data_IF_054881836342
#
_entry.id   IF_054881836342
#
_cell.length_a   1.000
_cell.length_b   1.000
_cell.length_c   1.000
_cell.angle_alpha   90.00
_cell.angle_beta   90.00
_cell.angle_gamma   90.00
#
_symmetry.space_group_name_H-M   'P 1'
#
loop_
_entity.id
_entity.type
_entity.pdbx_description
1 polymer ?
#
# COMPACT_ATOMS: atom_id res chain seq x y z
N UNK A 1 -21.60 -0.89 2.18
CA UNK A 1 -20.80 -1.20 2.60
C UNK A 1 -19.14 -1.19 1.95
N UNK A 2 -18.43 -0.48 2.36
CA UNK A 2 -17.14 -0.16 1.82
C UNK A 2 -16.17 -0.91 2.45
N UNK A 3 -15.77 -2.03 1.55
CA UNK A 3 -14.78 -3.04 2.15
C UNK A 3 -13.34 -2.12 2.59
N UNK A 4 -12.91 -2.59 4.11
CA UNK A 4 -11.49 -2.22 4.69
C UNK A 4 -10.58 -3.09 4.02
N UNK A 5 -9.62 -2.92 3.13
CA UNK A 5 -8.59 -3.51 2.78
C UNK A 5 -7.32 -3.66 3.59
N UNK A 6 -6.74 -4.79 3.75
CA UNK A 6 -5.44 -4.80 4.85
C UNK A 6 -4.61 -5.15 3.58
N UNK A 7 -3.16 -4.53 3.51
CA UNK A 7 -2.06 -4.87 2.22
C UNK A 7 -0.94 -4.85 2.88
N UNK A 8 -0.89 -6.51 2.63
CA UNK A 8 1.05 -6.99 3.40
C UNK A 8 1.64 -6.78 1.91
N UNK A 9 2.79 -6.62 2.05
CA UNK A 9 4.00 -6.86 0.68
C UNK A 9 5.51 -7.43 1.18
N UNK A 10 5.74 -8.36 0.85
CA UNK A 10 7.25 -9.32 1.21
C UNK A 10 7.69 -8.77 0.14
N UNK A 11 9.04 -7.75 0.14
CA UNK A 11 9.84 -7.47 -0.69
C UNK A 11 11.75 -6.90 -0.09
N UNK A 12 12.59 -7.84 -0.85
CA UNK A 12 14.08 -7.22 -0.80
C UNK A 12 14.36 -6.21 -0.79
N UNK A 13 13.65 -5.41 -1.83
CA UNK A 13 13.84 -3.85 -2.05
C UNK A 13 13.09 -3.01 -0.79
N UNK A 14 12.40 -3.23 0.20
CA UNK A 14 12.52 -2.78 1.69
C UNK A 14 13.74 -2.62 2.38
N UNK A 15 14.51 -2.99 2.30
CA UNK A 15 15.60 -3.55 3.04
C UNK A 15 16.22 -2.01 3.39
N UNK A 16 16.58 -1.96 4.45
CA UNK A 16 17.11 -0.10 4.79
C UNK A 16 16.67 0.90 4.07
N UNK A 17 15.24 0.80 3.97
CA UNK A 17 14.44 1.68 3.66
C UNK A 17 13.85 2.00 4.96
N UNK A 18 13.53 3.31 5.28
CA UNK A 18 12.17 3.84 6.43
C UNK A 18 10.68 3.27 6.00
N UNK A 19 9.73 3.16 6.96
CA UNK A 19 8.60 2.99 7.08
C UNK A 19 7.85 3.88 5.57
N UNK A 20 8.22 5.11 5.91
CA UNK A 20 7.63 6.03 4.76
C UNK A 20 7.95 5.64 3.31
N UNK A 21 9.37 5.43 2.91
CA UNK A 21 9.84 4.91 1.80
C UNK A 21 9.16 3.37 1.24
N UNK A 22 9.18 2.96 2.18
CA UNK A 22 8.10 1.87 1.87
C UNK A 22 6.85 1.95 1.06
N UNK A 23 5.98 2.11 2.61
CA UNK A 23 4.80 2.79 2.17
C UNK A 23 4.71 3.55 0.47
N UNK A 24 5.65 4.28 0.37
CA UNK A 24 5.11 5.68 -0.85
C UNK A 24 5.87 4.51 -1.84
N UNK A 25 6.53 3.69 -2.18
CA UNK A 25 6.20 2.30 -2.93
C UNK A 25 4.97 1.87 -3.44
N UNK A 26 4.69 1.06 -2.12
CA UNK A 26 3.31 0.21 -1.91
C UNK A 26 2.13 0.95 -2.69
N UNK A 27 2.03 2.68 -2.63
CA UNK A 27 1.15 3.29 -2.84
C UNK A 27 1.23 3.63 -4.12
N UNK A 28 2.51 3.91 -4.53
CA UNK A 28 2.70 3.79 -5.92
C UNK A 28 2.49 2.71 -6.66
N UNK A 29 2.47 2.30 -6.32
CA UNK A 29 2.34 0.75 -7.04
C UNK A 29 1.02 0.59 -7.41
N UNK A 30 -0.15 0.77 -6.52
CA UNK A 30 -1.02 0.72 -6.23
C UNK A 30 -2.02 1.78 -7.15
N UNK A 31 -1.25 3.02 -7.33
CA UNK A 31 -2.00 4.37 -7.29
C UNK A 31 -3.25 3.88 -8.55
N UNK A 32 -3.06 3.75 -9.41
CA UNK A 32 -3.75 3.17 -10.57
C UNK A 32 -5.20 2.40 -10.22
N UNK A 33 -4.74 1.54 -8.98
CA UNK A 33 -6.12 0.60 -9.03
C UNK A 33 -6.73 1.97 -7.49
N UNK A 34 -6.61 2.91 -7.24
CA UNK A 34 -7.06 3.90 -5.96
C UNK A 34 -7.76 5.24 -7.04
N UNK A 35 -7.46 4.93 -8.12
CA UNK A 35 -8.27 5.88 -9.19
C UNK A 35 -9.46 6.11 -9.85
N UNK A 36 -10.45 6.71 -10.25
CA UNK A 36 -11.83 6.53 -10.36
C UNK A 36 -12.85 7.13 -9.81
N UNK A 37 -13.87 7.41 -10.37
CA UNK A 37 -15.07 8.27 -9.91
C UNK A 37 -15.82 7.19 -8.17
N UNK A 38 -15.46 5.92 -8.20
CA UNK A 38 -15.13 5.55 -7.11
C UNK A 38 -14.23 4.56 -6.24
N UNK A 39 -13.32 5.73 -6.52
CA UNK A 39 -11.56 5.75 -5.70
C UNK A 39 -12.17 5.01 -4.18
N UNK A 40 -11.50 3.83 -3.63
CA UNK A 40 -11.56 3.98 -2.85
C UNK A 40 -10.44 4.26 -1.68
N UNK A 41 -10.23 5.26 -2.08
CA UNK A 41 -8.85 5.58 -1.26
C UNK A 41 -9.04 5.29 0.93
N UNK A 42 -10.38 5.36 1.40
CA UNK A 42 -10.99 5.13 2.12
C UNK A 42 -10.75 3.84 2.65
N UNK A 43 -10.37 2.94 1.48
CA UNK A 43 -10.98 1.42 1.46
C UNK A 43 -9.52 0.87 2.30
N UNK A 44 -8.32 0.91 2.13
CA UNK A 44 -7.20 0.48 2.80
C UNK A 44 -6.60 1.12 4.05
N UNK A 45 -7.11 0.59 5.15
CA UNK A 45 -7.00 0.73 6.42
C UNK A 45 -5.15 0.42 6.90
N UNK A 46 -4.54 -0.83 6.38
CA UNK A 46 -3.02 -0.94 6.34
C UNK A 46 -2.50 -1.31 5.51
N UNK A 47 -0.78 -1.07 5.73
CA UNK A 47 -0.04 -1.58 4.98
C UNK A 47 1.39 -2.24 5.71
N UNK A 48 1.57 -3.20 5.69
CA UNK A 48 2.57 -3.84 6.13
C UNK A 48 3.35 -4.43 5.49
N UNK A 49 4.78 -3.59 5.12
CA UNK A 49 5.49 -3.66 4.41
C UNK A 49 7.09 -4.83 4.78
N UNK A 50 7.62 -5.52 4.73
CA UNK A 50 8.08 -5.97 5.11
C UNK A 50 9.44 -6.78 4.15
N UNK A 51 11.01 -6.45 4.41
CA UNK A 51 11.96 -7.26 4.11
C UNK A 51 11.67 -8.80 4.54
N UNK A 52 12.04 -9.63 3.32
CA UNK A 52 12.39 -11.12 3.48
C UNK A 52 13.14 -11.42 4.62
#
# INVERSE_FOLDING_TARGET
MGGHFEIRVVAAQFSGKNTLAKHRMVLGAIAHLMEGDAAPVHAVDKIEAVAP
#
